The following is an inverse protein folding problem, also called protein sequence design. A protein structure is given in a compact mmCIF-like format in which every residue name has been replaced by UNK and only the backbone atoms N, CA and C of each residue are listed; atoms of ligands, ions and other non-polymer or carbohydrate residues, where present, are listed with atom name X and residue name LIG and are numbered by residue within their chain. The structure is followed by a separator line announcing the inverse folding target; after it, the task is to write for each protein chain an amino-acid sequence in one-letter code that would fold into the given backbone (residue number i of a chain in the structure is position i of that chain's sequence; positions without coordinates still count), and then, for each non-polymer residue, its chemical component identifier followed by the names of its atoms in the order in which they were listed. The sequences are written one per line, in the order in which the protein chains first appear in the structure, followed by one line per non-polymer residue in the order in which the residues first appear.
data_IF_107987090242
#
_entry.id   IF_107987090242
#
_cell.length_a   1.000
_cell.length_b   1.000
_cell.length_c   1.000
_cell.angle_alpha   90.00
_cell.angle_beta   90.00
_cell.angle_gamma   90.00
#
_symmetry.space_group_name_H-M   'P 1'
#
loop_
_entity.id
_entity.type
_entity.pdbx_description
1 polymer ?
#
# COMPACT_ATOMS: atom_id res chain seq x y z
N UNK A 1 -9.15 5.50 9.63
CA UNK A 1 -8.67 6.36 9.77
C UNK A 1 -9.17 7.83 9.90
N UNK A 2 -8.78 8.44 10.94
CA UNK A 2 -9.62 10.31 10.59
C UNK A 2 -8.75 10.79 9.11
N UNK A 3 -10.07 11.15 8.98
CA UNK A 3 -10.09 12.56 7.77
C UNK A 3 -8.34 12.99 7.85
N UNK A 4 -8.41 13.68 8.61
CA UNK A 4 -7.49 14.48 8.90
C UNK A 4 -5.96 13.80 8.61
N UNK A 5 -5.86 12.46 9.39
CA UNK A 5 -4.41 11.33 8.71
C UNK A 5 -4.93 11.13 7.64
N UNK A 6 -5.27 10.90 6.60
CA UNK A 6 -5.29 10.39 5.32
C UNK A 6 -4.66 11.96 4.71
N UNK A 7 -5.06 13.04 4.59
CA UNK A 7 -4.71 14.74 4.58
C UNK A 7 -3.48 14.99 4.67
N UNK A 8 -2.93 14.47 5.51
CA UNK A 8 -1.23 14.78 6.51
C UNK A 8 -0.74 13.51 5.67
N UNK A 9 -0.83 12.30 5.44
CA UNK A 9 -0.31 11.37 4.40
C UNK A 9 0.27 12.11 3.29
N UNK A 10 -1.47 12.18 2.83
CA UNK A 10 -1.43 12.88 1.51
C UNK A 10 -0.75 14.16 1.01
N UNK A 11 -0.57 15.08 2.00
CA UNK A 11 0.19 16.04 1.67
C UNK A 11 2.23 15.72 1.59
N UNK A 12 2.35 15.11 2.62
CA UNK A 12 3.49 14.61 3.11
C UNK A 12 4.02 14.05 1.68
N UNK A 13 3.70 12.80 1.39
CA UNK A 13 3.63 12.25 0.19
C UNK A 13 3.84 12.76 -1.06
N UNK A 14 2.72 13.43 -1.33
CA UNK A 14 2.93 14.41 -2.86
C UNK A 14 4.11 15.25 -2.38
N UNK A 15 4.63 16.28 -1.65
CA UNK A 15 5.68 17.14 -1.39
C UNK A 15 6.86 16.11 -1.79
N UNK A 16 7.06 15.12 -0.81
CA UNK A 16 8.16 13.66 -0.74
C UNK A 16 8.37 13.30 -2.38
N UNK A 17 7.22 13.43 -2.94
CA UNK A 17 7.10 13.04 -4.56
C UNK A 17 7.24 14.02 -5.42
N UNK A 18 6.66 15.31 -5.20
CA UNK A 18 7.17 15.94 -6.00
C UNK A 18 8.54 16.68 -5.79
N UNK A 19 9.15 16.62 -4.84
CA UNK A 19 10.59 17.32 -4.89
C UNK A 19 11.77 15.99 -5.75
N UNK A 20 11.22 14.39 -5.53
CA UNK A 20 12.20 13.58 -6.18
C UNK A 20 11.55 13.36 -8.03
N UNK A 21 10.73 13.84 -7.86
CA UNK A 21 10.51 14.42 -9.47
C UNK A 21 11.65 14.99 -9.92
N UNK A 22 11.41 16.64 -9.34
CA UNK A 22 12.32 17.86 -9.46
C UNK A 22 13.82 17.17 -9.69
N UNK A 23 13.89 16.41 -8.70
CA UNK A 23 15.45 15.86 -8.28
C UNK A 23 15.95 14.95 -9.90
N UNK A 24 15.04 14.56 -10.00
CA UNK A 24 15.39 13.30 -11.27
C UNK A 24 15.39 14.29 -12.50
N UNK A 25 15.22 15.68 -12.79
CA UNK A 25 15.43 16.29 -14.09
C UNK A 25 16.94 16.97 -13.93
N UNK A 26 17.04 17.30 -12.88
CA UNK A 26 18.78 17.76 -12.82
C UNK A 26 19.50 16.83 -12.09
N UNK A 27 19.40 15.66 -11.52
CA UNK A 27 20.30 14.10 -11.27
C UNK A 27 20.69 13.61 -12.89
N UNK A 28 21.86 13.18 -12.42
CA UNK A 28 22.97 12.31 -13.75
C UNK A 28 21.87 10.96 -13.95
N UNK A 29 22.07 10.91 -15.30
CA UNK A 29 21.26 9.77 -16.20
C UNK A 29 20.92 8.68 -15.47
N UNK A 30 22.05 7.89 -15.10
CA UNK A 30 22.38 6.44 -14.14
C UNK A 30 21.87 6.77 -12.95
N UNK A 31 20.90 7.78 -11.93
CA UNK A 31 20.52 7.44 -10.77
C UNK A 31 19.07 8.70 -11.18
N UNK A 32 18.37 8.77 -12.05
CA UNK A 32 17.80 9.89 -12.00
C UNK A 32 16.21 8.61 -12.21
N UNK A 33 16.50 7.51 -12.68
CA UNK A 33 15.37 6.63 -12.73
C UNK A 33 15.07 6.13 -11.13
N UNK A 34 16.05 6.33 -10.30
CA UNK A 34 15.58 5.48 -8.69
C UNK A 34 14.69 6.92 -8.80
N UNK A 35 15.14 7.96 -8.44
CA UNK A 35 13.94 9.37 -7.96
C UNK A 35 13.02 9.12 -8.70
N UNK A 36 12.58 8.87 -9.85
CA UNK A 36 11.24 8.62 -10.56
C UNK A 36 10.45 7.45 -10.02
N UNK A 37 10.79 6.34 -9.89
CA UNK A 37 10.29 5.65 -9.63
C UNK A 37 10.18 5.88 -7.90
N UNK A 38 10.95 6.16 -6.80
CA UNK A 38 10.27 6.61 -5.91
C UNK A 38 9.46 8.09 -5.60
N UNK A 39 9.61 9.08 -6.44
CA UNK A 39 8.20 9.62 -6.90
C UNK A 39 7.08 9.41 -6.97
N UNK A 40 7.27 8.25 -8.07
CA UNK A 40 5.91 7.71 -8.36
C UNK A 40 5.37 6.98 -7.55
N UNK A 41 5.97 6.21 -6.37
CA UNK A 41 5.46 5.67 -5.66
C UNK A 41 5.17 6.29 -4.31
N UNK A 42 5.47 7.77 -4.33
CA UNK A 42 5.13 8.82 -3.10
C UNK A 42 3.90 9.33 -3.81
N UNK A 43 3.57 9.51 -5.40
CA UNK A 43 2.52 9.78 -5.97
C UNK A 43 1.17 8.96 -5.45
N UNK A 44 1.94 7.47 -5.61
CA UNK A 44 0.88 6.33 -5.74
C UNK A 44 0.20 6.23 -3.90
N UNK A 45 0.88 6.85 -3.05
CA UNK A 45 0.29 6.66 -1.71
C UNK A 45 -0.60 7.96 -1.34
N UNK A 46 -0.38 9.20 -2.22
CA UNK A 46 -1.22 10.03 -2.09
C UNK A 46 -2.13 10.02 -2.57
N UNK A 47 -2.03 9.05 -3.63
CA UNK A 47 -3.06 8.72 -4.69
C UNK A 47 -4.32 7.64 -3.58
N UNK A 48 -3.61 7.00 -3.01
CA UNK A 48 -4.36 6.18 -1.85
C UNK A 48 -4.78 6.31 -1.21
N UNK A 49 -4.58 8.02 -0.47
CA UNK A 49 -4.93 8.71 0.65
C UNK A 49 -5.98 9.64 0.10
N UNK A 50 -6.29 9.93 -0.95
CA UNK A 50 -7.01 11.12 -1.33
C UNK A 50 -8.50 10.56 -1.93
N UNK A 51 -7.98 9.24 -3.11
CA UNK A 51 -8.94 8.76 -3.72
C UNK A 51 -9.93 7.75 -2.59
N UNK A 52 -11.12 7.52 -2.77
CA UNK A 52 -12.17 6.98 -2.52
C UNK A 52 -12.33 5.80 -3.12
N UNK A 53 -13.05 4.43 -2.79
CA UNK A 53 -13.55 3.34 -3.71
C UNK A 53 -12.51 2.64 -4.15
N UNK A 54 -12.88 1.98 -5.45
CA UNK A 54 -11.57 1.19 -6.30
C UNK A 54 -10.42 1.27 -6.36
N UNK A 55 -10.40 2.91 -6.64
CA UNK A 55 -8.95 3.18 -7.18
C UNK A 55 -7.80 3.34 -5.97
N UNK A 56 -9.04 3.66 -4.82
CA UNK A 56 -8.05 3.57 -3.72
C UNK A 56 -7.43 2.39 -3.03
N UNK A 57 -8.12 1.17 -3.58
CA UNK A 57 -8.00 -0.48 -3.59
C UNK A 57 -6.89 -0.62 -4.46
N UNK A 58 -7.18 -0.01 -5.71
CA UNK A 58 -5.78 -0.47 -6.85
C UNK A 58 -4.46 0.27 -6.16
N UNK A 59 -4.48 1.62 -6.20
CA UNK A 59 -3.29 2.29 -5.53
C UNK A 59 -2.61 1.57 -4.68
N UNK A 60 -2.91 1.36 -2.94
CA UNK A 60 -2.61 0.49 -1.53
C UNK A 60 -2.30 -0.82 -2.47
N UNK A 61 -2.70 -1.53 -3.89
CA UNK A 61 -2.62 -2.84 -3.80
C UNK A 61 -1.22 -2.46 -4.54
N UNK A 62 -0.78 -1.75 -5.49
CA UNK A 62 0.32 -1.48 -6.15
C UNK A 62 1.36 -1.24 -5.12
N UNK A 63 1.10 -0.57 -4.11
CA UNK A 63 2.06 0.21 -2.75
C UNK A 63 2.50 -1.25 -1.89
N UNK A 64 1.36 -1.79 -1.66
CA UNK A 64 1.66 -3.18 -0.72
C UNK A 64 2.50 -4.44 -1.68
N UNK A 65 2.14 -4.59 -2.95
CA UNK A 65 2.91 -5.13 -4.02
C UNK A 65 4.67 -4.83 -3.73
N UNK A 66 4.70 -3.44 -3.97
CA UNK A 66 6.02 -2.98 -4.03
C UNK A 66 6.63 -2.82 -3.14
N UNK A 67 6.44 -2.71 -2.17
CA UNK A 67 7.03 -3.17 -0.26
C UNK A 67 7.16 -4.24 -0.33
N UNK A 68 6.40 -5.69 -0.61
CA UNK A 68 6.77 -6.82 -0.60
C UNK A 68 7.65 -7.40 -1.08
N UNK A 69 7.76 -6.76 -2.85
CA UNK A 69 8.76 -7.64 -3.97
C UNK A 69 9.71 -6.43 -3.31
N UNK A 70 10.32 -5.24 -3.05
CA UNK A 70 11.26 -5.14 -2.12
C UNK A 70 11.97 -4.94 -1.14
N UNK A 71 11.17 -6.15 -0.38
CA UNK A 71 11.26 -6.88 0.70
C UNK A 71 11.93 -8.28 0.49
N UNK A 72 11.43 -8.78 -0.54
CA UNK A 72 12.15 -9.96 -1.26
C UNK A 72 13.24 -10.16 -2.04
N UNK A 73 13.65 -8.69 -2.51
CA UNK A 73 14.74 -8.45 -3.55
C UNK A 73 15.61 -8.40 -2.18
N UNK A 74 15.53 -7.11 -1.25
CA UNK A 74 16.16 -7.42 -0.07
C UNK A 74 16.61 -8.33 0.69
N UNK A 75 15.53 -9.06 0.93
CA UNK A 75 15.92 -10.69 1.74
C UNK A 75 17.02 -11.34 0.45
N UNK A 76 16.51 -11.42 -0.72
CA UNK A 76 17.77 -12.12 -1.24
C UNK A 76 18.86 -11.64 -1.67
N UNK A 77 19.21 -10.20 -1.78
CA UNK A 77 20.63 -10.20 -1.68
C UNK A 77 21.29 -10.43 -0.58
N UNK A 78 20.68 -10.24 0.93
CA UNK A 78 21.55 -10.35 2.07
C UNK A 78 21.12 -12.01 2.38
N UNK A 79 20.79 -12.69 1.95
CA UNK A 79 20.74 -14.57 1.62
C UNK A 79 22.03 -14.70 0.92
N UNK A 80 22.10 -14.79 0.02
CA UNK A 80 23.16 -14.70 -1.33
C UNK A 80 24.54 -14.01 -1.00
N UNK A 81 24.40 -13.19 -0.56
CA UNK A 81 26.23 -12.28 0.11
C UNK A 81 26.26 -11.31 1.23
N UNK A 82 25.15 -11.45 1.92
CA UNK A 82 24.83 -10.75 3.09
C UNK A 82 25.47 -10.89 4.36
N UNK A 83 25.63 -10.27 5.44
CA UNK A 83 25.79 -10.75 7.00
C UNK A 83 24.51 -11.17 7.44
N UNK A 84 24.74 -12.63 8.06
CA UNK A 84 23.05 -13.36 8.77
C UNK A 84 22.95 -12.20 10.00
N UNK A 85 24.19 -11.79 10.75
CA UNK A 85 23.85 -10.42 11.94
C UNK A 85 24.39 -9.57 11.84
N UNK A 86 24.02 -8.16 12.04
CA UNK A 86 25.15 -7.11 11.64
C UNK A 86 24.47 -6.30 13.02
N UNK A 87 26.44 -5.80 13.77
CA UNK A 87 26.37 -5.89 14.95
C UNK A 87 26.03 -4.25 15.14
N UNK A 88 25.36 -3.60 14.26
CA UNK A 88 25.03 -2.40 14.28
C UNK A 88 23.35 -2.55 13.11
N UNK A 89 22.61 -1.84 13.59
CA UNK A 89 21.20 -1.75 13.34
C UNK A 89 20.93 -0.95 12.40
N UNK A 90 21.53 -0.43 11.62
CA UNK A 90 21.85 0.39 10.08
C UNK A 90 22.45 -0.51 9.33
N UNK A 91 23.33 -1.55 9.61
CA UNK A 91 23.58 -2.17 8.71
C UNK A 91 23.42 -3.36 8.23
N UNK A 92 23.17 -3.46 6.98
CA UNK A 92 22.12 -4.65 5.89
C UNK A 92 22.61 -5.87 7.17
N UNK A 93 21.63 -6.09 7.47
CA UNK A 93 21.39 -7.87 7.31
C UNK A 93 20.59 -9.17 6.89
N UNK A 94 20.45 -10.28 6.81
CA UNK A 94 19.66 -11.28 6.69
C UNK A 94 18.84 -11.09 7.95
N UNK A 95 18.96 -10.70 9.31
CA UNK A 95 17.97 -10.88 9.82
C UNK A 95 16.81 -9.21 9.93
N UNK A 96 17.63 -8.22 9.70
CA UNK A 96 16.99 -6.92 9.21
C UNK A 96 16.27 -7.26 7.77
N UNK A 97 16.41 -7.76 7.17
CA UNK A 97 15.90 -8.03 5.65
C UNK A 97 14.75 -8.68 5.71
N UNK A 98 14.62 -10.25 6.62
CA UNK A 98 13.52 -10.73 7.43
C UNK A 98 12.24 -10.15 8.62
N UNK A 99 13.18 -9.16 9.03
CA UNK A 99 12.10 -8.27 10.02
C UNK A 99 11.12 -7.49 9.03
N UNK A 100 11.97 -6.77 8.06
CA UNK A 100 11.34 -5.71 7.03
C UNK A 100 10.14 -6.60 6.28
N UNK A 101 10.56 -7.47 6.06
CA UNK A 101 9.96 -8.46 5.32
C UNK A 101 8.20 -9.03 6.04
N UNK A 102 8.73 -9.16 7.29
CA UNK A 102 7.10 -10.11 8.35
C UNK A 102 6.86 -8.50 8.90
N UNK A 103 7.27 -7.18 8.58
CA UNK A 103 6.25 -5.84 9.70
C UNK A 103 5.55 -5.20 8.35
N UNK A 104 6.52 -5.59 7.04
CA UNK A 104 5.99 -4.63 6.23
C UNK A 104 5.44 -5.34 4.59
N UNK A 105 6.98 -6.38 4.51
CA UNK A 105 6.19 -7.13 3.40
C UNK A 105 5.04 -8.12 3.45
N UNK A 106 4.89 -9.01 4.40
CA UNK A 106 3.75 -9.61 4.58
C UNK A 106 1.96 -9.19 4.78
N UNK A 107 2.16 -8.04 5.44
CA UNK A 107 1.00 -7.28 5.26
C UNK A 107 0.65 -6.59 4.06
N UNK A 108 1.56 -5.70 3.74
CA UNK A 108 1.41 -5.39 2.07
C UNK A 108 1.09 -6.35 0.73
N UNK A 109 1.46 -7.91 0.83
CA UNK A 109 1.15 -8.73 0.14
C UNK A 109 -0.27 -9.05 0.45
N UNK A 110 -0.80 -9.42 1.69
CA UNK A 110 -2.00 -9.76 2.50
C UNK A 110 -3.19 -8.27 2.02
N UNK A 111 -2.78 -7.38 1.78
CA UNK A 111 -3.55 -6.39 1.59
C UNK A 111 -3.57 -6.35 -0.31
N UNK A 112 -2.61 -6.26 -0.67
CA UNK A 112 -2.67 -6.74 -2.05
C UNK A 112 -3.58 -7.94 -2.69
N UNK A 113 -3.49 -9.40 -2.23
CA UNK A 113 -4.31 -10.50 -2.19
C UNK A 113 -6.11 -10.12 -2.15
N UNK A 114 -5.89 -9.91 -0.54
CA UNK A 114 -7.57 -8.78 -0.36
C UNK A 114 -8.18 -8.31 -1.09
N UNK A 115 -6.85 -6.98 -1.31
CA UNK A 115 -8.07 -5.86 -2.41
C UNK A 115 -8.50 -6.25 -3.72
N UNK A 116 -7.44 -7.53 -3.78
CA UNK A 116 -8.12 -8.07 -5.50
C UNK A 116 -7.86 -7.03 -6.48
N UNK A 117 -7.18 -5.76 -6.18
CA UNK A 117 -7.27 -4.71 -7.32
C UNK A 117 -8.11 -3.48 -7.36
N UNK A 118 -9.31 -4.25 -6.43
CA UNK A 118 -10.28 -3.32 -6.58
C UNK A 118 -11.84 -4.52 -7.98
N UNK A 119 -11.32 -5.35 -8.04
CA UNK A 119 -12.43 -6.15 -8.49
C UNK A 119 -12.93 -7.01 -7.69
N UNK A 120 -12.96 -7.24 -6.55
CA UNK A 120 -14.28 -7.40 -6.05
C UNK A 120 -15.21 -6.39 -6.37
N UNK A 121 -16.56 -8.04 -7.31
CA UNK A 121 -17.99 -7.12 -7.34
C UNK A 121 -18.63 -6.97 -5.71
N UNK A 122 -19.17 -5.73 -5.85
CA UNK A 122 -19.97 -6.16 -4.89
C UNK A 122 -21.13 -6.81 -5.36
N UNK A 123 -21.19 -8.16 -4.47
CA UNK A 123 -22.22 -8.75 -4.37
C UNK A 123 -23.57 -8.10 -3.64
N UNK A 124 -24.37 -6.69 -4.17
CA UNK A 124 -25.51 -6.48 -3.35
C UNK A 124 -26.28 -7.21 -2.87
N UNK A 125 -25.53 -6.78 -1.46
CA UNK A 125 -26.65 -7.42 -0.60
C UNK A 125 -28.36 -6.71 -0.27
N UNK A 126 -28.86 -6.92 -1.38
CA UNK A 126 -30.35 -7.09 -1.66
C UNK A 126 -30.71 -8.28 -1.81
N UNK A 127 -31.50 -8.51 -0.47
CA UNK A 127 -32.60 -9.26 -0.39
C UNK A 127 -32.91 -10.62 0.70
N UNK A 128 -32.87 -9.61 2.03
CA UNK A 128 -33.67 -10.66 3.23
C UNK A 128 -34.28 -8.81 3.63
N UNK A 129 -35.46 -8.94 2.67
CA UNK A 129 -36.18 -7.60 3.44
C UNK A 129 -37.60 -8.72 3.88
N UNK A 130 -37.36 -8.58 5.67
CA UNK A 130 -38.33 -9.66 6.29
C UNK A 130 -39.63 -9.34 5.56
N UNK A 131 -40.64 -10.13 4.74
CA UNK A 131 -41.57 -10.42 4.44
C UNK A 131 -42.46 -10.34 6.03
N UNK A 132 -42.94 -9.04 6.46
CA UNK A 132 -44.11 -9.02 7.46
C UNK A 132 -45.52 -8.67 6.58
N UNK A 133 -46.13 -9.96 6.98
CA UNK A 133 -47.62 -9.89 6.50
C UNK A 133 -48.34 -10.27 7.67
N UNK A 134 -48.30 -8.96 8.55
CA UNK A 134 -48.87 -8.75 9.73
C UNK A 134 -50.30 -7.55 9.29
N UNK A 135 -51.42 -7.95 8.25
CA UNK A 135 -52.69 -7.05 7.79
C UNK A 135 -53.31 -8.27 8.75
N UNK A 136 -53.93 -7.65 9.58
CA UNK A 136 -54.73 -8.19 10.72
C UNK A 136 -55.46 -7.13 11.15
N UNK A 137 -56.78 -6.46 10.48
CA UNK A 137 -58.45 -6.37 11.01
C UNK A 137 -58.45 -5.47 12.39
N UNK A 138 -59.04 -4.52 12.61
CA UNK A 138 -60.03 -4.06 13.58
C UNK A 138 -61.40 -4.37 13.51
N UNK A 139 -61.30 -5.52 13.70
CA UNK A 139 -63.26 -5.36 14.03
C UNK A 139 -63.36 -6.28 14.94
N UNK A 140 -64.09 -5.55 16.06
CA UNK A 140 -64.88 -5.58 17.37
C UNK A 140 -64.83 -4.94 18.79
#
# INVERSE_FOLDING_TARGET
MSLGARILIAVVACLSGGIMLLHGTTADPEHAWVSYVFGGFCISIAAASVLRGRAARFFGSVVGSCVFLMGLLYLGQEILGGPVFSGRRSQPSVFNALMFMIVFGIPGAVYAFNARFGFESDVPEQDIQPDDPASGDPAG
#
